data_IF_908019553274
#
_entry.id   IF_908019553274
#
_cell.length_a   1.000
_cell.length_b   1.000
_cell.length_c   1.000
_cell.angle_alpha   90.00
_cell.angle_beta   90.00
_cell.angle_gamma   90.00
#
_symmetry.space_group_name_H-M   'P 1'
#
loop_
_entity.id
_entity.type
_entity.pdbx_description
1 polymer ?
#
# COMPACT_ATOMS: atom_id res chain seq x y z
N UNK A 1 -28.87 -1.87 11.27
CA UNK A 1 -28.65 -2.45 12.58
C UNK A 1 -29.10 -3.95 12.07
N UNK A 2 -27.83 -4.81 12.78
CA UNK A 2 -27.96 -5.80 11.89
C UNK A 2 -29.33 -7.25 12.67
N UNK A 3 -29.61 -7.57 12.06
CA UNK A 3 -30.72 -8.72 12.32
C UNK A 3 -30.03 -9.36 12.95
N UNK A 4 -30.67 -9.57 14.39
CA UNK A 4 -29.83 -10.37 15.98
C UNK A 4 -29.73 -12.37 15.23
N UNK A 5 -31.03 -12.21 14.54
CA UNK A 5 -30.40 -14.16 14.09
C UNK A 5 -29.49 -14.34 13.15
N UNK A 6 -29.62 -13.40 11.89
CA UNK A 6 -28.38 -12.95 10.98
C UNK A 6 -26.90 -13.26 11.44
N UNK A 7 -27.01 -12.21 12.52
CA UNK A 7 -25.59 -12.52 13.51
C UNK A 7 -25.29 -13.00 14.13
N UNK A 8 -26.14 -14.65 14.64
CA UNK A 8 -25.83 -15.55 15.26
C UNK A 8 -25.93 -16.34 14.03
N UNK A 9 -26.84 -16.64 12.77
CA UNK A 9 -26.18 -17.46 11.91
C UNK A 9 -25.12 -17.10 11.51
N UNK A 10 -24.46 -15.95 11.24
CA UNK A 10 -23.08 -15.35 11.01
C UNK A 10 -22.39 -16.00 11.52
N UNK A 11 -22.43 -15.82 13.00
CA UNK A 11 -21.47 -17.08 14.16
C UNK A 11 -21.18 -18.16 13.98
N UNK A 12 -22.62 -18.62 13.56
CA UNK A 12 -22.61 -20.34 14.14
C UNK A 12 -21.53 -21.18 12.59
N UNK A 13 -21.18 -20.14 11.50
CA UNK A 13 -19.99 -20.55 10.29
C UNK A 13 -21.57 -21.03 9.30
N UNK A 14 -20.44 -21.17 7.72
CA UNK A 14 -20.96 -21.07 6.67
C UNK A 14 -21.98 -22.50 6.42
N UNK A 15 -21.95 -23.15 7.16
CA UNK A 15 -23.25 -24.12 7.14
C UNK A 15 -24.62 -23.80 7.01
N UNK A 16 -24.68 -23.54 8.78
CA UNK A 16 -26.12 -22.53 8.70
C UNK A 16 -26.21 -21.77 8.13
N UNK A 17 -25.50 -20.93 7.26
CA UNK A 17 -25.89 -19.72 6.83
C UNK A 17 -26.53 -20.62 4.89
N UNK A 18 -25.96 -21.44 4.74
CA UNK A 18 -26.43 -22.51 3.24
C UNK A 18 -27.79 -22.76 3.99
N UNK A 19 -27.64 -23.58 4.71
CA UNK A 19 -28.62 -24.77 5.21
C UNK A 19 -30.53 -23.61 5.43
N UNK A 20 -29.54 -22.45 6.27
CA UNK A 20 -31.22 -20.97 6.42
C UNK A 20 -31.58 -20.63 4.92
N UNK A 21 -30.35 -20.67 4.08
CA UNK A 21 -30.64 -20.11 2.57
C UNK A 21 -31.95 -21.09 1.75
N UNK A 22 -31.49 -22.92 2.38
CA UNK A 22 -31.97 -23.70 1.35
C UNK A 22 -33.27 -23.62 2.61
N UNK A 23 -34.04 -23.12 3.68
CA UNK A 23 -34.93 -22.94 4.48
C UNK A 23 -36.41 -22.05 3.82
N UNK A 24 -35.43 -20.91 3.70
CA UNK A 24 -36.23 -19.46 3.69
C UNK A 24 -35.70 -19.09 2.20
N UNK A 25 -35.57 -19.72 1.28
CA UNK A 25 -35.96 -19.59 -0.77
C UNK A 25 -37.32 -19.53 -0.90
N UNK A 26 -38.24 -19.26 0.28
CA UNK A 26 -39.85 -19.79 -0.08
C UNK A 26 -40.17 -18.37 1.36
N UNK A 27 -40.64 -16.89 0.80
CA UNK A 27 -40.88 -16.46 1.87
C UNK A 27 -42.32 -15.79 1.49
N UNK A 28 -43.05 -15.74 2.41
CA UNK A 28 -44.64 -14.66 2.33
C UNK A 28 -44.42 -13.78 1.87
N UNK A 29 -45.45 -14.21 0.92
CA UNK A 29 -44.84 -12.34 0.16
C UNK A 29 -45.99 -10.88 1.49
N UNK A 30 -44.86 -10.33 2.20
CA UNK A 30 -45.42 -9.58 3.14
C UNK A 30 -45.72 -7.75 2.55
N UNK A 31 -45.47 -7.67 1.23
CA UNK A 31 -45.52 -6.43 0.42
C UNK A 31 -47.08 -6.08 -0.40
N UNK A 32 -47.10 -5.11 -0.42
CA UNK A 32 -48.06 -4.66 -1.22
C UNK A 32 -48.35 -4.74 -2.70
N UNK A 33 -48.88 -4.78 -3.86
CA UNK A 33 -48.94 -5.65 -5.04
C UNK A 33 -48.10 -4.71 -5.76
N UNK A 34 -46.85 -5.47 -6.43
CA UNK A 34 -45.84 -4.42 -7.53
C UNK A 34 -46.33 -5.11 -8.90
N UNK A 35 -47.31 -6.09 -9.02
CA UNK A 35 -47.27 -6.58 -10.14
C UNK A 35 -48.86 -6.28 -10.90
N UNK A 36 -49.06 -5.51 -11.73
CA UNK A 36 -50.29 -4.84 -12.40
C UNK A 36 -50.42 -5.09 -14.13
N UNK A 37 -50.96 -5.79 -14.22
CA UNK A 37 -51.11 -6.61 -16.06
C UNK A 37 -52.29 -6.23 -16.33
N UNK A 38 -51.73 -5.29 -17.22
CA UNK A 38 -52.64 -4.05 -18.05
C UNK A 38 -52.63 -5.07 -19.72
N UNK A 39 -53.82 -5.57 -20.00
CA UNK A 39 -53.98 -6.03 -21.22
C UNK A 39 -55.36 -4.59 -22.06
N UNK A 40 -55.31 -5.18 -23.07
CA UNK A 40 -56.79 -4.47 -24.53
C UNK A 40 -56.79 -5.12 -24.80
N UNK A 41 -58.49 -5.27 -25.23
CA UNK A 41 -58.93 -5.95 -25.83
C UNK A 41 -59.88 -4.73 -26.52
N UNK A 42 -59.62 -4.69 -28.14
CA UNK A 42 -59.98 -3.39 -28.60
C UNK A 42 -60.58 -2.32 -28.12
N UNK A 43 -61.46 -1.59 -27.72
CA UNK A 43 -61.64 -0.24 -26.93
C UNK A 43 -61.44 -0.37 -25.70
N UNK A 44 -61.48 -1.20 -25.14
CA UNK A 44 -61.62 -1.34 -23.67
C UNK A 44 -59.78 -1.54 -22.80
N UNK A 45 -59.30 -0.91 -21.86
CA UNK A 45 -58.59 -1.17 -20.93
C UNK A 45 -58.71 -1.81 -20.11
N UNK A 46 -58.24 -2.98 -19.54
CA UNK A 46 -58.39 -3.18 -18.44
C UNK A 46 -57.10 -4.06 -17.44
N UNK A 47 -56.78 -4.22 -16.31
CA UNK A 47 -55.85 -4.15 -15.43
C UNK A 47 -56.46 -4.82 -14.41
N UNK A 48 -55.35 -6.21 -13.57
CA UNK A 48 -55.47 -7.14 -13.09
C UNK A 48 -54.20 -6.55 -12.10
N UNK A 49 -54.14 -6.16 -10.50
CA UNK A 49 -52.84 -6.53 -10.10
C UNK A 49 -53.59 -7.97 -9.18
N UNK A 50 -52.37 -8.21 -9.19
CA UNK A 50 -51.65 -9.86 -8.64
C UNK A 50 -50.75 -9.69 -7.31
N UNK A 51 -51.01 -10.04 -6.09
CA UNK A 51 -49.98 -10.02 -5.29
C UNK A 51 -49.78 -11.74 -5.08
N UNK A 52 -48.54 -12.07 -5.37
CA UNK A 52 -48.01 -13.47 -5.13
C UNK A 52 -47.77 -14.01 -3.76
N UNK A 53 -48.56 -15.06 -3.70
CA UNK A 53 -48.28 -15.49 -1.91
C UNK A 53 -47.01 -15.68 -1.16
N UNK A 54 -46.13 -15.86 -2.53
CA UNK A 54 -45.02 -15.86 -2.05
C UNK A 54 -43.76 -14.85 -3.07
N UNK A 55 -42.99 -14.59 -2.40
CA UNK A 55 -41.59 -14.51 -3.07
C UNK A 55 -40.55 -15.14 -3.21
N UNK A 56 -40.06 -15.31 -4.58
CA UNK A 56 -39.04 -16.49 -4.73
C UNK A 56 -37.50 -15.60 -5.32
N UNK A 57 -36.84 -15.80 -4.45
CA UNK A 57 -35.73 -15.00 -4.32
C UNK A 57 -34.61 -15.90 -3.33
N UNK A 58 -33.18 -15.46 -3.65
CA UNK A 58 -32.03 -15.35 -2.60
C UNK A 58 -32.61 -14.47 -1.53
N UNK A 59 -33.09 -15.35 -0.27
CA UNK A 59 -32.68 -13.93 1.18
C UNK A 59 -31.69 -13.52 1.28
N UNK A 60 -31.64 -12.31 1.11
CA UNK A 60 -30.27 -11.21 2.15
C UNK A 60 -30.15 -11.47 3.31
N UNK A 61 -28.69 -11.92 3.82
CA UNK A 61 -28.45 -11.26 4.86
C UNK A 61 -28.32 -9.97 5.13
N UNK A 62 -28.67 -9.39 5.85
CA UNK A 62 -28.62 -8.00 6.60
C UNK A 62 -27.89 -8.48 8.38
N UNK A 63 -26.44 -7.97 7.55
CA UNK A 63 -25.78 -8.34 8.68
C UNK A 63 -24.92 -6.55 8.87
N UNK A 64 -25.50 -5.57 8.41
CA UNK A 64 -25.51 -4.14 8.34
C UNK A 64 -24.80 -3.58 10.43
N UNK A 65 -23.45 -3.24 10.40
CA UNK A 65 -22.95 -3.02 11.47
C UNK A 65 -23.12 -4.46 12.55
N UNK A 66 -23.35 -5.48 12.16
CA UNK A 66 -22.69 -6.91 12.77
C UNK A 66 -21.31 -6.78 13.23
N UNK A 67 -21.37 -7.08 14.23
CA UNK A 67 -20.12 -7.38 15.33
C UNK A 67 -19.55 -8.66 15.06
N UNK A 68 -18.85 -9.34 13.84
CA UNK A 68 -18.62 -10.74 13.79
C UNK A 68 -17.01 -10.69 13.91
N UNK A 69 -15.78 -9.97 15.22
CA UNK A 69 -14.68 -9.68 15.03
C UNK A 69 -14.62 -11.48 15.07
N UNK A 70 -13.25 -11.98 14.74
CA UNK A 70 -12.82 -13.17 14.16
C UNK A 70 -13.86 -14.13 13.92
N UNK A 71 -15.16 -14.18 13.45
CA UNK A 71 -15.82 -15.26 12.91
C UNK A 71 -14.54 -16.03 11.68
N UNK A 72 -15.53 -17.16 11.69
CA UNK A 72 -15.13 -18.34 10.87
C UNK A 72 -15.93 -18.72 9.17
N UNK A 73 -15.78 -18.06 8.63
CA UNK A 73 -16.56 -17.74 7.11
C UNK A 73 -16.23 -18.46 6.28
N UNK A 74 -15.79 -19.75 6.20
CA UNK A 74 -14.52 -19.58 4.94
C UNK A 74 -15.52 -20.51 3.97
N UNK A 75 -15.69 -20.09 2.52
CA UNK A 75 -16.01 -20.72 1.76
C UNK A 75 -17.70 -20.44 1.71
N UNK A 76 -18.05 -19.68 2.36
CA UNK A 76 -19.35 -19.15 2.72
C UNK A 76 -20.04 -18.29 1.47
N UNK A 77 -21.33 -18.28 1.40
CA UNK A 77 -21.78 -17.81 0.13
C UNK A 77 -22.43 -16.61 1.28
N UNK A 78 -21.96 -15.19 0.67
CA UNK A 78 -22.31 -13.77 1.11
C UNK A 78 -22.31 -12.65 0.23
N UNK A 79 -22.56 -13.54 -1.36
CA UNK A 79 -22.73 -12.43 -2.37
C UNK A 79 -24.31 -11.64 -2.30
N UNK A 80 -24.28 -10.71 -2.90
CA UNK A 80 -25.56 -9.81 -2.75
C UNK A 80 -26.08 -9.37 -1.09
N UNK A 81 -24.99 -9.68 0.05
CA UNK A 81 -25.86 -9.58 1.33
C UNK A 81 -25.14 -8.15 1.94
N UNK A 82 -26.19 -7.35 2.93
CA UNK A 82 -25.06 -6.23 3.50
C UNK A 82 -24.59 -6.35 4.78
N UNK A 83 -23.62 -6.47 4.55
CA UNK A 83 -22.43 -6.08 5.42
C UNK A 83 -21.61 -4.85 5.64
N UNK A 84 -22.66 -3.97 5.42
CA UNK A 84 -21.87 -2.40 5.30
C UNK A 84 -21.84 -2.15 7.17
N UNK A 85 -20.57 -1.43 7.32
CA UNK A 85 -19.80 -1.43 8.63
C UNK A 85 -20.11 -2.13 9.37
N UNK A 86 -20.16 -3.61 9.06
CA UNK A 86 -19.49 -4.84 10.04
C UNK A 86 -18.15 -4.89 10.34
N UNK A 87 -18.29 -5.38 11.15
CA UNK A 87 -16.49 -5.57 12.33
C UNK A 87 -16.16 -6.95 11.92
N UNK A 88 -15.36 -7.23 10.69
CA UNK A 88 -14.68 -8.43 10.45
C UNK A 88 -13.20 -8.29 10.60
N UNK A 89 -13.11 -8.21 12.20
CA UNK A 89 -11.67 -7.75 12.06
C UNK A 89 -11.26 -9.00 12.52
N UNK A 90 -10.24 -9.78 11.98
CA UNK A 90 -9.46 -10.82 12.18
C UNK A 90 -10.08 -11.86 11.81
N UNK A 91 -11.52 -11.81 11.20
CA UNK A 91 -12.45 -12.83 10.68
C UNK A 91 -11.52 -14.04 9.18
N UNK A 92 -11.73 -15.12 9.13
CA UNK A 92 -11.43 -16.10 8.55
C UNK A 92 -12.42 -15.86 7.25
N UNK A 93 -12.62 -15.57 6.16
CA UNK A 93 -13.19 -15.66 4.95
C UNK A 93 -12.84 -16.02 3.32
N UNK A 94 -11.43 -16.73 3.80
CA UNK A 94 -11.05 -17.42 2.99
C UNK A 94 -11.69 -18.25 1.64
N UNK A 95 -11.72 -18.37 0.28
CA UNK A 95 -12.75 -18.78 -0.46
C UNK A 95 -14.44 -18.49 -0.39
N UNK A 96 -14.28 -17.42 0.58
CA UNK A 96 -16.20 -16.41 0.60
C UNK A 96 -16.20 -16.03 -0.36
N UNK A 97 -17.97 -16.72 -1.00
CA UNK A 97 -18.18 -15.50 -2.56
C UNK A 97 -19.08 -14.75 -1.62
N UNK A 98 -18.34 -12.86 -2.02
CA UNK A 98 -18.79 -11.97 -1.65
C UNK A 98 -19.52 -11.06 -3.01
N UNK A 99 -19.54 -11.85 -4.26
CA UNK A 99 -20.29 -11.01 -5.23
C UNK A 99 -21.39 -10.02 -4.90
N UNK A 100 -21.03 -9.19 -5.19
CA UNK A 100 -21.96 -8.02 -5.40
C UNK A 100 -22.36 -7.23 -3.93
N UNK A 101 -21.70 -7.74 -2.89
CA UNK A 101 -22.13 -7.61 -1.58
C UNK A 101 -21.88 -5.89 -0.78
N UNK A 102 -22.40 -5.90 -0.58
CA UNK A 102 -22.08 -4.27 0.55
C UNK A 102 -21.27 -4.44 1.47
N UNK A 103 -20.05 -3.84 1.30
CA UNK A 103 -19.34 -4.39 2.51
C UNK A 103 -18.74 -2.38 2.55
N UNK A 104 -19.48 -1.38 2.06
CA UNK A 104 -19.07 0.02 2.38
C UNK A 104 -18.79 0.14 4.06
N UNK A 105 -17.87 0.63 4.33
CA UNK A 105 -17.36 0.98 5.59
C UNK A 105 -17.28 -0.55 6.65
N UNK A 106 -17.00 -0.90 6.06
CA UNK A 106 -16.42 -2.49 7.16
C UNK A 106 -15.29 -2.69 7.20
N UNK A 107 -14.65 -2.92 8.64
CA UNK A 107 -13.32 -3.07 8.98
C UNK A 107 -13.35 -4.50 9.16
N UNK A 108 -11.94 -5.02 8.52
CA UNK A 108 -11.68 -6.04 7.82
C UNK A 108 -10.26 -6.28 8.44
N UNK A 109 -9.77 -5.35 8.99
CA UNK A 109 -7.97 -5.38 9.65
C UNK A 109 -7.62 -6.82 9.98
N UNK A 110 -6.77 -7.12 9.27
CA UNK A 110 -6.19 -8.32 9.77
C UNK A 110 -6.64 -10.23 9.28
N UNK A 111 -7.54 -9.51 8.89
CA UNK A 111 -8.87 -10.51 8.33
C UNK A 111 -7.76 -11.55 6.93
N UNK A 112 -8.35 -12.64 6.64
CA UNK A 112 -7.99 -13.66 5.76
C UNK A 112 -9.15 -13.78 4.87
N UNK A 113 -8.93 -13.18 3.46
CA UNK A 113 -9.90 -13.19 2.25
C UNK A 113 -9.12 -13.73 1.26
N UNK A 114 -7.97 -14.56 1.21
CA UNK A 114 -7.37 -15.30 0.26
C UNK A 114 -8.69 -16.29 -0.76
N UNK A 115 -8.61 -15.93 -1.84
CA UNK A 115 -9.27 -16.65 -2.80
C UNK A 115 -10.78 -16.16 -3.16
N UNK A 116 -11.24 -15.09 -2.48
CA UNK A 116 -12.58 -14.94 -2.06
C UNK A 116 -12.68 -14.01 -3.43
N UNK A 117 -14.47 -14.45 -3.53
CA UNK A 117 -14.92 -13.65 -4.84
C UNK A 117 -15.63 -12.12 -4.29
N UNK A 118 -15.02 -11.16 -4.49
CA UNK A 118 -16.14 -9.96 -4.32
C UNK A 118 -16.40 -8.80 -6.16
N UNK A 119 -16.48 -9.34 -6.83
CA UNK A 119 -16.59 -8.91 -7.75
C UNK A 119 -18.65 -8.35 -8.01
N UNK A 120 -18.31 -7.08 -8.46
CA UNK A 120 -18.88 -6.14 -8.49
C UNK A 120 -19.19 -5.62 -7.09
N UNK A 121 -18.88 -6.11 -5.69
CA UNK A 121 -18.97 -5.57 -4.47
C UNK A 121 -18.91 -4.22 -3.97
N UNK A 122 -19.58 -3.49 -3.24
CA UNK A 122 -19.34 -2.72 -2.82
C UNK A 122 -18.54 -2.43 -1.51
N UNK A 123 -17.11 -1.97 -1.54
CA UNK A 123 -15.93 -2.15 -0.40
C UNK A 123 -15.88 -0.49 -0.36
N UNK A 124 -16.24 0.43 -0.73
CA UNK A 124 -16.07 2.27 -0.55
C UNK A 124 -15.96 2.46 0.78
N UNK A 125 -14.55 2.91 1.42
CA UNK A 125 -14.74 3.31 2.54
C UNK A 125 -14.55 2.18 3.33
N UNK A 126 -14.07 0.90 3.16
CA UNK A 126 -13.39 -0.18 3.92
C UNK A 126 -12.05 -0.01 4.34
N UNK A 127 -11.53 -0.26 5.47
CA UNK A 127 -10.56 -0.66 6.30
C UNK A 127 -10.15 -2.23 6.29
N UNK A 128 -9.00 -1.90 5.26
CA UNK A 128 -8.36 -3.65 4.52
C UNK A 128 -6.91 -3.67 4.84
N UNK A 129 -6.51 -2.43 5.78
CA UNK A 129 -5.08 -3.23 6.63
C UNK A 129 -4.64 -4.06 7.06
N UNK A 130 -3.37 -4.41 6.57
CA UNK A 130 -2.88 -5.68 7.23
C UNK A 130 -4.19 -7.31 6.27
N UNK A 131 -4.41 -7.18 5.88
CA UNK A 131 -5.15 -8.11 5.36
C UNK A 131 -4.77 -9.39 4.94
N UNK A 132 -5.27 -10.41 4.39
CA UNK A 132 -4.33 -11.56 3.43
C UNK A 132 -5.84 -11.40 2.21
N UNK A 133 -5.62 -11.14 1.02
CA UNK A 133 -6.18 -10.78 0.31
C UNK A 133 -5.51 -11.14 -1.37
N UNK A 134 -5.02 -12.21 -1.27
CA UNK A 134 -3.89 -12.90 -2.17
C UNK A 134 -4.83 -13.76 -2.74
N UNK A 135 -4.56 -13.72 -4.17
CA UNK A 135 -5.08 -14.27 -5.49
C UNK A 135 -7.17 -14.42 -5.17
N UNK A 136 -7.53 -13.16 -5.13
CA UNK A 136 -9.02 -12.86 -4.99
C UNK A 136 -9.17 -12.41 -5.92
N UNK A 137 -10.88 -12.31 -6.14
CA UNK A 137 -11.15 -12.08 -7.26
C UNK A 137 -12.44 -10.38 -7.27
N UNK A 138 -12.12 -9.51 -7.64
CA UNK A 138 -12.29 -8.14 -7.70
C UNK A 138 -12.30 -7.10 -8.36
N UNK A 139 -13.48 -7.97 -9.72
CA UNK A 139 -13.44 -7.11 -11.26
C UNK A 139 -14.89 -6.59 -10.68
N UNK A 140 -14.37 -5.18 -11.32
CA UNK A 140 -15.68 -4.15 -10.87
C UNK A 140 -16.03 -3.50 -9.49
N UNK A 141 -15.33 -4.23 -8.73
CA UNK A 141 -15.76 -3.72 -7.94
C UNK A 141 -15.19 -2.16 -6.85
N UNK A 142 -15.82 -2.06 -6.17
CA UNK A 142 -16.10 -0.27 -5.66
C UNK A 142 -15.38 -0.04 -4.35
N UNK A 143 -13.69 -0.09 -4.69
CA UNK A 143 -12.98 0.23 -3.50
C UNK A 143 -12.62 1.80 -2.93
N UNK A 144 -13.70 2.54 -3.90
CA UNK A 144 -13.45 4.04 -3.44
C UNK A 144 -12.86 4.75 -1.93
N UNK A 145 -11.88 5.56 -1.96
CA UNK A 145 -11.56 5.90 -0.43
C UNK A 145 -11.38 4.62 0.45
N UNK A 146 -11.32 3.51 0.20
CA UNK A 146 -10.46 2.50 1.26
C UNK A 146 -9.40 2.26 1.22
N UNK A 147 -8.90 2.23 2.67
CA UNK A 147 -7.74 2.10 3.43
C UNK A 147 -7.12 0.49 3.31
N UNK A 148 -6.24 0.09 2.39
CA UNK A 148 -5.28 -1.16 2.21
C UNK A 148 -4.43 -1.17 2.40
N UNK A 149 -3.66 -0.03 3.27
CA UNK A 149 -2.33 -0.37 3.29
C UNK A 149 -1.44 -1.61 3.82
N UNK A 150 -0.68 -2.11 3.63
CA UNK A 150 0.33 -3.11 4.27
C UNK A 150 -0.68 -4.49 3.73
N UNK A 151 -1.94 -4.58 2.46
CA UNK A 151 -2.49 -5.77 2.34
C UNK A 151 -1.35 -6.34 1.61
N UNK A 152 -1.88 -7.76 1.54
CA UNK A 152 -1.48 -8.52 0.58
C UNK A 152 -2.55 -9.38 -0.80
N UNK A 153 -2.37 -8.63 -1.81
CA UNK A 153 -3.34 -8.28 -3.18
C UNK A 153 -2.90 -9.12 -4.27
N UNK A 154 -1.40 -9.93 -3.78
CA UNK A 154 -0.62 -11.06 -4.80
C UNK A 154 -1.65 -11.72 -5.53
N UNK A 155 -1.15 -11.40 -6.89
CA UNK A 155 -2.40 -12.27 -8.13
C UNK A 155 -3.97 -12.34 -7.99
N UNK A 156 -4.25 -10.55 -7.66
CA UNK A 156 -5.53 -10.27 -7.44
C UNK A 156 -5.36 -10.17 -9.05
N UNK A 157 -7.19 -9.97 -9.17
CA UNK A 157 -8.11 -9.84 -10.14
C UNK A 157 -8.80 -8.65 -9.87
N UNK A 158 -8.23 -7.04 -9.94
CA UNK A 158 -8.78 -6.18 -10.04
C UNK A 158 -9.28 -5.48 -11.47
N UNK A 159 -9.68 -6.25 -12.58
CA UNK A 159 -9.46 -5.33 -13.41
C UNK A 159 -10.97 -4.92 -13.44
N UNK A 160 -10.89 -3.39 -13.88
CA UNK A 160 -11.96 -2.11 -13.78
C UNK A 160 -12.73 -1.95 -12.23
N UNK A 161 -11.82 -2.30 -11.43
CA UNK A 161 -12.13 -1.44 -10.23
C UNK A 161 -11.91 -0.32 -10.04
N UNK A 162 -12.32 0.37 -8.55
CA UNK A 162 -13.01 1.46 -8.66
C UNK A 162 -11.97 1.89 -7.39
N UNK A 163 -10.67 2.09 -7.54
CA UNK A 163 -9.22 2.26 -6.44
C UNK A 163 -9.31 3.66 -6.65
N UNK A 164 -10.24 4.82 -6.50
CA UNK A 164 -9.92 5.79 -6.54
C UNK A 164 -10.27 6.51 -5.27
N UNK A 165 -8.73 7.24 -5.09
CA UNK A 165 -8.43 8.06 -3.67
C UNK A 165 -8.69 7.02 -2.35
N UNK A 166 -7.97 5.54 -3.05
CA UNK A 166 -7.30 4.52 -2.21
C UNK A 166 -6.28 4.93 -1.37
N UNK A 167 -5.91 4.43 -0.22
CA UNK A 167 -4.28 4.38 0.06
C UNK A 167 -3.80 3.14 0.18
N UNK A 168 -3.08 2.54 -0.78
CA UNK A 168 -2.55 1.01 -1.43
C UNK A 168 -0.67 0.92 -1.37
N UNK A 169 -0.60 1.93 0.04
CA UNK A 169 0.91 2.36 0.66
C UNK A 169 1.08 0.59 1.36
N UNK A 170 2.47 0.33 0.93
CA UNK A 170 3.13 -0.57 1.69
C UNK A 170 1.88 -1.65 0.54
N UNK A 171 1.33 -1.70 -0.01
CA UNK A 171 0.56 -3.15 -0.51
C UNK A 171 1.07 -3.94 -1.04
N UNK A 172 1.48 -5.25 -1.64
CA UNK A 172 1.80 -6.01 -2.56
C UNK A 172 0.53 -6.53 -3.69
N UNK A 173 0.64 -5.74 -4.74
CA UNK A 173 -0.12 -6.11 -5.76
C UNK A 173 0.79 -6.57 -6.68
N UNK A 174 2.08 -7.40 -6.44
CA UNK A 174 2.93 -8.35 -7.45
C UNK A 174 2.11 -9.09 -8.14
N UNK A 175 2.37 -9.30 -9.25
CA UNK A 175 1.17 -10.29 -10.38
C UNK A 175 -0.28 -9.72 -10.82
N UNK A 176 -1.26 -9.09 -10.27
CA UNK A 176 -1.94 -8.13 -9.94
C UNK A 176 -2.72 -8.09 -11.58
N UNK A 177 -3.89 -7.99 -11.94
CA UNK A 177 -4.55 -7.73 -13.18
C UNK A 177 -5.32 -6.42 -12.64
N UNK A 178 -4.96 -4.90 -13.00
CA UNK A 178 -4.91 -3.68 -12.69
C UNK A 178 -5.63 -3.64 -13.65
N UNK A 179 -5.90 -3.69 -14.97
CA UNK A 179 -6.32 -3.33 -16.37
C UNK A 179 -7.92 -2.70 -16.37
N UNK A 180 -7.91 -1.74 -16.46
CA UNK A 180 -8.82 -0.43 -16.63
C UNK A 180 -8.94 -0.29 -15.68
N UNK A 181 -8.30 -0.28 -14.35
CA UNK A 181 -9.30 0.19 -13.00
C UNK A 181 -8.76 1.37 -12.92
N UNK A 182 -9.50 2.14 -12.41
CA UNK A 182 -9.71 3.16 -12.12
C UNK A 182 -8.83 3.69 -10.58
N UNK A 183 -7.18 4.37 -10.75
CA UNK A 183 -6.45 4.50 -9.51
C UNK A 183 -6.11 6.29 -9.21
N UNK A 184 -7.58 7.17 -9.86
CA UNK A 184 -7.21 7.95 -9.78
C UNK A 184 -7.17 8.85 -8.52
N UNK A 185 -6.17 9.35 -8.12
CA UNK A 185 -5.84 10.06 -6.71
C UNK A 185 -5.32 8.69 -5.49
N UNK A 186 -4.95 7.85 -6.07
CA UNK A 186 -4.36 6.49 -5.32
C UNK A 186 -3.25 7.00 -4.81
N UNK A 187 -2.88 6.40 -3.79
CA UNK A 187 -1.43 6.49 -2.97
C UNK A 187 -0.63 4.96 -3.28
N UNK A 188 0.21 4.63 -3.82
CA UNK A 188 1.13 3.66 -4.10
C UNK A 188 2.33 3.97 -3.34
N UNK A 189 2.43 4.44 -2.06
CA UNK A 189 3.79 4.44 -1.77
C UNK A 189 4.23 3.34 -1.01
N UNK A 190 5.62 2.91 -1.36
CA UNK A 190 6.24 1.49 -1.49
C UNK A 190 5.30 0.33 -1.68
N UNK A 191 4.90 0.46 -2.61
CA UNK A 191 3.90 -0.52 -2.91
C UNK A 191 4.77 -1.45 -4.05
N UNK A 192 4.44 -2.95 -4.22
CA UNK A 192 4.46 -3.77 -4.94
C UNK A 192 3.87 -3.70 -6.16
N UNK A 193 4.28 -3.43 -7.14
CA UNK A 193 3.64 -3.85 -8.45
C UNK A 193 4.36 -3.98 -9.67
N UNK A 194 5.28 -5.14 -9.14
CA UNK A 194 6.50 -6.39 -9.64
C UNK A 194 5.18 -7.44 -10.61
N UNK A 195 5.51 -7.18 -12.24
CA UNK A 195 4.72 -8.05 -12.93
C UNK A 195 3.25 -7.68 -12.80
N UNK A 196 2.61 -6.72 -12.33
CA UNK A 196 1.44 -6.23 -12.32
C UNK A 196 0.87 -5.78 -13.82
N UNK A 197 -0.25 -6.17 -14.10
CA UNK A 197 -0.87 -5.71 -15.27
C UNK A 197 -1.49 -3.79 -14.97
N UNK A 198 -1.04 -2.97 -16.00
CA UNK A 198 -1.93 -1.58 -15.38
C UNK A 198 -2.53 -1.01 -16.78
N UNK A 199 -2.44 -1.71 -17.95
CA UNK A 199 -2.79 -1.62 -18.94
C UNK A 199 -4.32 -1.18 -19.25
N UNK A 200 -4.58 0.30 -19.69
CA UNK A 200 -5.90 1.03 -19.56
C UNK A 200 -5.76 1.60 -18.38
N UNK A 201 -5.31 1.68 -17.81
CA UNK A 201 -5.77 2.40 -16.37
C UNK A 201 -5.57 3.41 -16.01
N UNK A 202 -6.30 4.46 -14.92
CA UNK A 202 -6.69 5.60 -15.03
C UNK A 202 -5.71 5.93 -13.67
N UNK A 203 -4.35 6.57 -14.02
CA UNK A 203 -3.22 6.90 -12.92
C UNK A 203 -3.84 8.44 -12.60
N UNK A 204 -4.20 9.14 -13.27
CA UNK A 204 -4.62 10.85 -12.73
C UNK A 204 -4.72 10.92 -11.42
N UNK A 205 -3.68 11.94 -10.76
CA UNK A 205 -3.78 12.13 -9.72
C UNK A 205 -2.94 11.48 -8.35
N UNK A 206 -2.29 10.38 -9.08
CA UNK A 206 -2.49 8.81 -8.17
C UNK A 206 -0.43 9.86 -7.80
N UNK A 207 -0.42 8.96 -6.85
CA UNK A 207 0.92 9.11 -5.83
C UNK A 207 1.98 7.84 -5.53
N UNK A 208 3.18 7.83 -7.17
CA UNK A 208 4.01 6.74 -6.90
C UNK A 208 5.28 6.84 -6.49
N UNK A 209 5.57 6.69 -5.19
CA UNK A 209 6.81 6.98 -5.22
C UNK A 209 6.91 5.44 -4.18
N UNK A 210 8.81 5.36 -4.34
CA UNK A 210 9.44 4.05 -3.77
C UNK A 210 8.74 2.62 -4.67
N UNK A 211 7.62 2.94 -5.25
CA UNK A 211 6.94 1.73 -5.85
C UNK A 211 7.65 0.69 -6.80
N UNK A 212 7.65 -0.76 -6.48
CA UNK A 212 8.44 -1.43 -7.04
C UNK A 212 7.73 -1.91 -8.62
N UNK A 213 8.19 -1.16 -9.51
CA UNK A 213 7.80 -1.50 -11.11
C UNK A 213 8.19 -2.77 -12.43
N UNK A 214 9.01 -2.94 -11.85
CA UNK A 214 9.54 -4.72 -12.61
C UNK A 214 8.91 -5.10 -13.39
N UNK A 215 8.65 -4.84 -14.20
CA UNK A 215 8.06 -5.66 -15.38
C UNK A 215 6.43 -4.99 -15.46
N UNK A 216 6.30 -3.99 -15.25
CA UNK A 216 4.77 -3.56 -15.00
C UNK A 216 4.54 -3.19 -16.28
N UNK A 217 3.20 -3.28 -16.92
CA UNK A 217 2.63 -2.88 -17.81
C UNK A 217 1.80 -1.58 -17.80
N UNK A 218 1.97 -0.55 -18.20
CA UNK A 218 1.55 0.45 -18.08
C UNK A 218 1.20 1.03 -20.00
N UNK A 219 0.89 -0.13 -20.66
CA UNK A 219 0.42 0.22 -21.84
C UNK A 219 -1.40 0.71 -21.87
N UNK A 220 -1.13 1.68 -22.80
CA UNK A 220 -2.52 2.36 -22.83
C UNK A 220 -2.89 3.27 -21.69
N UNK A 221 -2.19 3.54 -20.55
CA UNK A 221 -2.46 3.96 -19.28
C UNK A 221 -2.40 5.88 -19.18
N UNK A 222 -3.49 6.34 -18.29
CA UNK A 222 -3.48 7.78 -18.11
C UNK A 222 -3.15 8.01 -17.17
N UNK A 223 -1.96 8.78 -17.81
CA UNK A 223 -1.10 10.02 -16.24
C UNK A 223 -1.47 11.21 -16.18
N UNK A 224 -1.55 12.17 -15.79
CA UNK A 224 -1.88 13.49 -15.31
C UNK A 224 -1.55 13.65 -14.18
N UNK A 225 -1.23 14.63 -13.89
CA UNK A 225 -1.61 15.63 -12.23
C UNK A 225 -0.46 13.93 -11.41
N UNK A 226 0.03 13.34 -11.71
CA UNK A 226 0.46 11.77 -11.31
C UNK A 226 2.35 12.77 -10.69
N UNK A 227 2.65 11.93 -9.85
CA UNK A 227 3.95 11.98 -9.08
C UNK A 227 4.16 10.37 -9.45
N UNK A 228 5.59 10.38 -9.99
CA UNK A 228 6.17 9.45 -9.87
C UNK A 228 7.63 9.61 -9.28
N UNK A 229 7.92 9.34 -7.79
CA UNK A 229 9.33 9.53 -6.92
C UNK A 229 10.00 8.09 -7.00
N UNK A 230 11.20 8.35 -6.82
CA UNK A 230 11.77 7.00 -6.14
C UNK A 230 11.68 5.37 -7.38
N UNK A 231 11.77 5.42 -8.18
CA UNK A 231 10.92 4.55 -8.55
C UNK A 231 12.22 4.19 -10.11
N UNK A 232 12.13 2.91 -10.72
CA UNK A 232 12.84 2.67 -11.42
C UNK A 232 11.79 2.17 -12.49
N UNK A 233 11.95 3.13 -13.46
CA UNK A 233 11.04 2.50 -14.70
C UNK A 233 12.02 1.89 -16.04
N UNK A 234 13.19 1.49 -15.82
CA UNK A 234 13.70 0.99 -16.90
C UNK A 234 12.96 -0.91 -17.74
N UNK A 235 12.45 -1.55 -16.99
CA UNK A 235 11.52 -2.38 -16.73
C UNK A 235 10.14 -2.40 -17.34
N UNK A 236 9.80 -0.88 -17.54
CA UNK A 236 8.24 -1.18 -17.36
C UNK A 236 7.74 -1.00 -18.71
N UNK A 237 7.13 -1.68 -18.72
CA UNK A 237 6.01 -2.37 -20.44
C UNK A 237 5.30 -0.95 -20.91
N UNK A 238 5.21 -0.73 -22.29
CA UNK A 238 4.58 0.00 -22.72
C UNK A 238 4.67 1.78 -22.26
N UNK A 239 5.76 2.27 -21.61
CA UNK A 239 5.93 3.83 -21.26
C UNK A 239 5.47 4.57 -22.80
N UNK A 240 6.03 4.28 -23.87
CA UNK A 240 5.81 4.97 -25.39
C UNK A 240 4.36 5.16 -25.64
N UNK A 241 2.98 4.32 -24.96
CA UNK A 241 2.43 4.18 -25.57
C UNK A 241 1.06 4.84 -24.23
N UNK A 242 1.64 5.34 -23.43
CA UNK A 242 0.89 6.10 -22.51
C UNK A 242 0.08 7.16 -22.81
N UNK A 243 -1.09 7.29 -21.96
CA UNK A 243 -2.08 9.01 -22.41
C UNK A 243 -1.66 9.50 -21.72
N UNK A 244 -1.47 10.90 -22.00
CA UNK A 244 -0.95 12.17 -21.06
C UNK A 244 -2.36 13.03 -21.24
N UNK A 245 -3.10 12.45 -20.17
CA UNK A 245 -4.42 13.85 -19.82
C UNK A 245 -3.69 15.41 -19.10
N UNK A 246 -2.56 15.68 -18.52
CA UNK A 246 -2.12 16.43 -18.00
C UNK A 246 -0.43 16.34 -17.53
N UNK A 247 -0.01 17.24 -17.35
CA UNK A 247 1.53 17.50 -16.42
C UNK A 247 1.89 16.47 -15.43
N UNK A 248 2.77 15.69 -15.15
CA UNK A 248 3.39 14.61 -14.50
C UNK A 248 4.46 15.40 -14.18
N UNK A 249 4.08 15.04 -12.29
CA UNK A 249 5.96 15.42 -11.66
C UNK A 249 6.33 14.05 -11.93
N UNK A 250 7.81 14.40 -12.57
CA UNK A 250 8.87 13.16 -12.46
C UNK A 250 9.83 13.68 -11.82
N UNK A 251 10.39 12.70 -10.64
CA UNK A 251 11.24 13.07 -10.12
C UNK A 251 12.86 13.04 -10.79
N UNK A 252 13.80 13.86 -10.51
CA UNK A 252 15.00 13.60 -10.65
C UNK A 252 16.17 11.86 -10.11
N UNK A 253 15.19 11.92 -9.05
CA UNK A 253 15.38 10.86 -8.34
C UNK A 253 15.58 9.46 -9.50
N UNK A 254 14.05 9.57 -9.86
CA UNK A 254 12.85 8.35 -10.59
C UNK A 254 14.05 8.35 -12.09
N UNK A 255 14.76 9.73 -11.98
CA UNK A 255 15.50 9.49 -13.50
C UNK A 255 17.08 8.76 -13.25
N UNK A 256 17.49 9.26 -12.36
CA UNK A 256 18.84 8.37 -11.76
C UNK A 256 18.79 6.95 -11.39
N UNK A 257 17.36 6.24 -11.17
CA UNK A 257 17.47 5.09 -10.57
C UNK A 257 17.03 4.39 -12.08
N UNK A 258 16.60 4.93 -13.15
CA UNK A 258 16.48 4.14 -14.31
C UNK A 258 17.96 4.89 -15.51
N UNK A 259 18.55 5.20 -14.49
CA UNK A 259 20.02 5.47 -15.45
C UNK A 259 19.72 6.32 -16.76
N UNK A 260 18.63 6.88 -16.87
CA UNK A 260 18.14 8.05 -17.34
C UNK A 260 17.47 7.04 -19.00
N UNK A 261 17.30 5.71 -18.69
CA UNK A 261 16.68 4.93 -19.72
C UNK A 261 14.93 5.14 -19.42
N UNK A 262 14.25 6.51 -19.63
CA UNK A 262 13.03 6.98 -19.56
C UNK A 262 12.61 7.28 -21.09
N UNK A 263 11.66 6.79 -21.67
CA UNK A 263 11.40 7.47 -22.74
C UNK A 263 11.30 8.65 -23.20
N UNK A 264 12.08 9.64 -24.13
CA UNK A 264 11.76 11.06 -23.89
C UNK A 264 10.58 11.44 -24.45
N UNK A 265 9.67 10.64 -25.28
CA UNK A 265 8.26 10.37 -25.18
C UNK A 265 7.79 10.55 -24.26
N UNK A 266 7.28 9.92 -22.79
CA UNK A 266 6.43 9.90 -21.84
C UNK A 266 7.48 11.39 -21.35
N UNK A 267 8.41 11.45 -21.17
CA UNK A 267 8.87 12.77 -20.41
C UNK A 267 8.21 14.06 -21.25
N UNK A 268 8.39 14.20 -22.26
CA UNK A 268 7.52 15.21 -23.18
C UNK A 268 6.44 15.53 -23.36
N UNK A 269 5.85 14.63 -22.79
CA UNK A 269 4.27 14.25 -22.43
C UNK A 269 3.69 14.30 -21.32
N UNK A 270 4.54 13.94 -20.25
CA UNK A 270 4.49 14.80 -18.46
C UNK A 270 4.80 16.36 -18.37
N UNK A 271 5.16 16.97 -19.52
CA UNK A 271 5.65 18.27 -19.67
C UNK A 271 7.13 18.62 -19.50
N UNK A 272 8.14 17.90 -19.16
CA UNK A 272 9.24 17.82 -19.13
C UNK A 272 10.06 18.77 -20.41
N UNK A 273 10.41 19.78 -19.92
CA UNK A 273 11.41 20.54 -20.64
C UNK A 273 12.14 19.43 -21.52
N UNK A 274 12.39 19.50 -23.48
CA UNK A 274 13.22 18.68 -24.18
C UNK A 274 14.64 18.68 -23.77
N UNK A 275 15.42 19.74 -23.19
CA UNK A 275 16.58 20.17 -22.43
C UNK A 275 16.90 19.52 -21.51
N UNK A 276 15.32 19.32 -20.66
CA UNK A 276 15.84 18.37 -19.14
C UNK A 276 16.06 17.16 -19.86
N UNK A 277 14.60 16.79 -20.73
CA UNK A 277 14.99 15.00 -21.51
C UNK A 277 15.88 15.07 -21.76
N UNK A 278 17.45 15.82 -22.54
CA UNK A 278 18.11 15.19 -22.98
C UNK A 278 19.20 15.03 -22.13
N UNK A 279 19.13 15.79 -20.73
CA UNK A 279 20.17 16.13 -20.01
C UNK A 279 20.05 14.65 -18.98
N UNK A 280 19.24 13.91 -19.31
CA UNK A 280 19.11 12.46 -18.38
C UNK A 280 20.09 11.44 -19.07
N UNK A 281 20.63 11.79 -20.42
CA UNK A 281 22.11 11.15 -20.99
C UNK A 281 22.78 11.40 -20.13
N UNK A 282 23.42 12.29 -19.30
CA UNK A 282 24.12 12.10 -18.17
C UNK A 282 24.25 11.52 -17.26
N UNK A 283 23.22 10.99 -16.99
CA UNK A 283 22.70 9.74 -16.04
C UNK A 283 22.89 8.69 -16.69
N UNK A 284 23.16 8.39 -17.66
CA UNK A 284 23.61 6.86 -18.93
C UNK A 284 24.80 7.21 -18.42
N UNK A 285 25.95 7.98 -19.13
CA UNK A 285 27.24 8.08 -19.31
C UNK A 285 28.04 8.25 -17.84
N UNK A 286 27.24 8.93 -16.65
CA UNK A 286 28.02 9.00 -15.53
C UNK A 286 27.89 7.55 -14.66
N UNK A 287 26.58 6.46 -14.98
CA UNK A 287 25.87 5.26 -14.07
C UNK A 287 25.91 5.55 -12.80
N UNK A 288 25.94 6.69 -12.15
CA UNK A 288 25.83 7.78 -10.90
C UNK A 288 24.42 7.50 -10.70
N UNK A 289 23.87 6.01 -9.19
CA UNK A 289 23.10 6.48 -8.72
C UNK A 289 23.10 7.60 -7.23
N UNK A 290 22.17 8.09 -7.31
CA UNK A 290 21.74 9.10 -6.33
C UNK A 290 21.30 8.53 -4.74
N UNK A 291 22.09 8.31 -3.90
CA UNK A 291 21.06 7.52 -2.24
C UNK A 291 21.24 8.74 -1.81
N UNK A 292 19.86 8.85 -1.09
CA UNK A 292 19.40 9.64 -0.50
C UNK A 292 19.48 9.10 1.12
N UNK A 293 20.11 9.71 2.11
CA UNK A 293 20.38 9.06 3.36
C UNK A 293 19.73 10.14 4.56
N UNK A 294 18.96 9.67 5.22
CA UNK A 294 18.38 9.71 6.62
C UNK A 294 19.40 9.83 7.51
N UNK A 295 19.78 10.67 8.25
CA UNK A 295 19.82 10.43 9.94
C UNK A 295 19.01 10.24 11.10
N UNK A 296 18.90 9.51 11.66
CA UNK A 296 17.80 9.44 13.10
C UNK A 296 19.02 9.34 14.34
N UNK A 297 18.86 10.02 15.08
CA UNK A 297 19.38 10.15 16.52
C UNK A 297 19.13 11.12 17.32
N UNK A 298 19.40 11.29 18.72
CA UNK A 298 19.32 12.06 19.40
C UNK A 298 19.49 13.39 19.23
N UNK A 299 19.12 14.90 19.36
CA UNK A 299 19.44 16.50 19.79
C UNK A 299 21.13 16.13 20.46
N UNK A 300 21.46 15.62 21.39
CA UNK A 300 22.41 15.47 21.85
C UNK A 300 23.91 14.78 20.81
N UNK A 301 23.44 14.02 20.02
CA UNK A 301 24.11 13.73 18.29
C UNK A 301 24.70 14.70 17.47
N UNK A 302 24.08 16.02 17.44
CA UNK A 302 23.82 16.92 16.54
C UNK A 302 25.63 16.57 16.03
N UNK A 303 26.63 16.93 16.96
CA UNK A 303 28.43 16.95 16.80
C UNK A 303 28.92 15.71 15.99
N UNK A 304 28.53 14.25 16.05
CA UNK A 304 28.63 13.53 15.27
C UNK A 304 27.56 13.21 14.26
N UNK A 305 26.61 13.46 13.98
CA UNK A 305 25.40 13.44 13.01
C UNK A 305 26.20 14.33 11.81
N UNK A 306 26.48 15.83 12.53
CA UNK A 306 27.43 16.69 11.30
C UNK A 306 28.29 16.33 10.93
N UNK A 307 29.05 15.28 11.82
CA UNK A 307 30.34 15.11 11.37
C UNK A 307 30.27 13.69 10.36
N UNK A 308 29.35 13.15 10.37
CA UNK A 308 28.90 11.74 9.46
C UNK A 308 28.47 13.01 7.71
N UNK A 309 27.19 14.09 8.09
CA UNK A 309 27.19 14.51 7.32
C UNK A 309 27.88 15.31 6.33
N UNK A 310 29.40 15.53 6.71
CA UNK A 310 29.82 16.19 5.85
C UNK A 310 30.66 15.02 5.48
N UNK A 311 31.08 13.98 5.95
CA UNK A 311 31.95 12.94 4.80
C UNK A 311 31.20 12.34 3.97
N UNK A 312 29.35 12.39 4.82
CA UNK A 312 28.45 12.09 3.25
C UNK A 312 28.75 13.20 2.11
N UNK A 313 28.57 14.57 2.28
CA UNK A 313 28.79 15.15 1.39
C UNK A 313 30.26 14.91 0.91
N UNK A 314 31.42 14.67 1.08
CA UNK A 314 32.26 14.50 0.33
C UNK A 314 32.12 13.38 -0.47
N UNK A 315 31.30 12.52 -0.56
CA UNK A 315 31.31 11.06 -0.88
C UNK A 315 30.33 11.63 -2.27
N UNK A 316 29.40 12.87 -2.32
CA UNK A 316 27.63 12.90 -2.87
C UNK A 316 27.02 12.75 -2.36
N UNK A 317 26.79 12.27 -1.16
CA UNK A 317 25.57 11.16 -1.21
C UNK A 317 25.13 12.87 -0.06
N UNK A 318 23.75 12.95 -0.75
CA UNK A 318 22.72 13.96 -0.23
C UNK A 318 22.48 13.43 1.15
N UNK A 319 22.07 13.75 2.41
CA UNK A 319 22.06 13.74 3.69
C UNK A 319 21.22 14.52 4.58
N UNK A 320 20.26 14.10 5.34
CA UNK A 320 19.32 15.22 6.27
C UNK A 320 19.84 14.71 7.58
N UNK A 321 19.66 15.35 8.71
CA UNK A 321 19.49 14.45 10.31
C UNK A 321 18.08 15.10 10.64
N UNK A 322 17.73 14.45 11.23
CA UNK A 322 16.32 14.40 11.95
C UNK A 322 16.61 13.99 13.67
N UNK A 323 16.51 14.97 15.00
CA UNK A 323 16.42 14.55 16.25
C UNK A 323 15.53 14.20 16.27
N UNK A 324 15.16 13.01 16.95
CA UNK A 324 13.87 12.17 17.37
C UNK A 324 13.41 12.40 18.62
N UNK A 325 13.90 13.33 19.51
CA UNK A 325 13.93 13.41 21.06
C UNK A 325 13.49 15.46 20.72
N UNK A 326 13.39 15.72 19.31
CA UNK A 326 12.88 17.35 19.93
C UNK A 326 11.41 17.28 19.35
N UNK A 327 10.77 17.07 20.70
CA UNK A 327 9.37 17.46 20.65
C UNK A 327 8.68 18.41 20.33
N UNK A 328 9.50 19.81 20.36
CA UNK A 328 8.94 21.05 19.68
C UNK A 328 8.54 20.81 18.38
N UNK A 329 9.74 20.51 17.41
CA UNK A 329 9.39 20.62 16.12
C UNK A 329 8.83 19.34 15.59
N UNK A 330 8.77 18.03 16.64
CA UNK A 330 7.25 17.14 16.03
C UNK A 330 6.11 17.56 16.56
N UNK A 331 5.57 18.02 17.32
CA UNK A 331 4.12 18.89 17.90
C UNK A 331 3.93 19.98 17.06
N UNK A 332 4.65 21.06 16.26
CA UNK A 332 4.48 22.25 15.72
C UNK A 332 4.38 21.21 14.43
N UNK A 333 4.71 20.60 13.86
CA UNK A 333 4.51 19.70 12.56
C UNK A 333 5.67 20.02 11.45
N UNK A 334 6.35 20.71 12.51
CA UNK A 334 7.96 21.21 11.64
C UNK A 334 8.74 19.97 11.07
N UNK A 335 8.66 19.00 11.92
CA UNK A 335 8.93 17.86 11.14
C UNK A 335 8.01 16.88 11.53
N UNK A 336 7.87 16.53 9.45
CA UNK A 336 6.79 14.78 9.89
C UNK A 336 7.51 13.78 9.36
N UNK A 337 7.84 13.02 10.12
CA UNK A 337 8.16 11.66 9.92
C UNK A 337 7.41 10.63 8.71
N UNK A 338 6.12 10.99 9.10
CA UNK A 338 5.46 10.02 8.52
C UNK A 338 5.24 10.91 6.90
N UNK A 339 5.48 12.22 6.46
CA UNK A 339 5.90 12.10 5.60
C UNK A 339 7.31 12.21 4.84
N UNK A 340 8.65 11.64 5.54
CA UNK A 340 9.17 10.82 5.28
C UNK A 340 9.75 9.93 4.32
N UNK A 341 8.89 10.30 2.86
CA UNK A 341 8.80 9.08 2.06
C UNK A 341 9.75 9.07 0.92
N UNK A 342 10.65 10.54 1.09
CA UNK A 342 11.86 10.46 -0.18
C UNK A 342 13.09 10.34 0.54
N UNK A 343 13.44 9.67 0.85
CA UNK A 343 14.68 9.13 1.71
C UNK A 343 15.03 7.36 0.70
N UNK A 344 16.53 7.10 0.52
CA UNK A 344 16.29 5.98 0.29
C UNK A 344 16.70 4.69 0.98
N UNK A 345 18.08 5.51 2.26
CA UNK A 345 18.36 4.76 3.15
C UNK A 345 18.53 5.35 4.64
N UNK A 346 17.95 4.20 5.39
CA UNK A 346 17.31 5.30 7.40
C UNK A 346 18.94 4.76 7.91
N UNK A 347 19.54 5.87 8.55
CA UNK A 347 20.78 5.25 9.39
C UNK A 347 20.18 5.87 10.68
N UNK A 348 20.13 5.12 11.59
CA UNK A 348 20.11 4.82 13.29
C UNK A 348 21.66 5.22 13.71
N UNK A 349 21.67 6.48 14.58
CA UNK A 349 23.26 7.19 14.97
C UNK A 349 22.69 6.06 16.78
N UNK A 350 23.22 4.68 16.69
CA UNK A 350 23.19 4.01 17.36
C UNK A 350 24.46 4.32 18.91
N UNK A 351 24.72 6.08 19.53
CA UNK A 351 25.10 5.89 20.24
C UNK A 351 24.30 6.33 21.63
N UNK A 352 25.52 5.89 22.92
CA UNK A 352 24.76 6.09 24.15
C UNK A 352 24.00 7.03 24.27
N UNK A 353 23.78 8.48 23.54
CA UNK A 353 22.71 9.09 24.10
C UNK A 353 21.45 8.70 22.89
N UNK A 354 21.61 8.32 22.00
CA UNK A 354 20.16 7.78 21.62
C UNK A 354 19.75 6.70 21.93
N UNK A 355 20.64 5.89 22.64
CA UNK A 355 20.00 4.21 23.38
C UNK A 355 19.98 4.64 24.30
N UNK A 356 20.03 5.25 25.32
CA UNK A 356 19.63 5.72 26.95
C UNK A 356 17.92 6.72 26.85
N UNK A 357 18.07 7.29 25.49
CA UNK A 357 17.16 8.58 25.41
C UNK A 357 15.74 7.39 24.96
N UNK A 358 14.88 7.29 26.26
CA UNK A 358 13.50 6.58 26.02
C UNK A 358 12.60 7.08 25.07
N UNK A 359 12.45 7.95 24.35
CA UNK A 359 12.22 8.61 22.97
C UNK A 359 12.68 7.96 22.03
N UNK A 360 13.59 8.57 21.49
CA UNK A 360 14.46 7.83 20.25
C UNK A 360 14.31 5.92 20.38
N UNK A 361 14.88 5.29 21.83
CA UNK A 361 14.96 4.24 21.78
C UNK A 361 13.94 3.53 21.55
N UNK A 362 12.19 4.17 22.03
CA UNK A 362 10.80 3.77 21.13
C UNK A 362 10.49 4.10 20.18
N UNK A 363 11.34 4.92 19.36
CA UNK A 363 11.18 4.95 17.77
C UNK A 363 12.03 4.01 17.12
N UNK A 364 13.19 4.01 17.80
CA UNK A 364 14.01 2.81 16.95
C UNK A 364 13.34 1.67 16.74
N UNK A 365 12.58 1.10 18.28
CA UNK A 365 12.14 -0.20 18.43
C UNK A 365 10.58 -0.20 17.49
N UNK A 366 10.18 0.92 16.89
CA UNK A 366 8.70 1.11 16.12
C UNK A 366 9.36 1.18 14.55
N UNK A 367 10.18 1.35 14.59
CA UNK A 367 10.54 1.09 13.43
C UNK A 367 11.14 -0.51 12.88
N UNK A 368 12.05 -1.12 13.79
CA UNK A 368 12.38 -2.80 14.42
C UNK A 368 11.31 -3.49 13.55
N UNK A 369 10.08 -3.02 14.07
CA UNK A 369 8.55 -3.56 14.51
C UNK A 369 7.80 -3.39 13.10
N UNK A 370 8.20 -2.66 12.25
CA UNK A 370 7.58 -2.64 11.14
C UNK A 370 6.38 -1.69 11.14
N UNK A 371 6.30 -0.63 12.18
CA UNK A 371 5.08 0.95 12.42
C UNK A 371 5.81 1.55 11.73
N UNK A 372 6.83 1.91 11.32
CA UNK A 372 7.38 3.11 10.07
C UNK A 372 7.06 2.54 9.12
N UNK A 373 7.13 3.81 8.09
CA UNK A 373 6.70 3.45 6.57
C UNK A 373 7.49 3.03 5.58
N UNK A 374 8.51 1.96 5.94
CA UNK A 374 9.23 1.18 5.38
C UNK A 374 10.35 -0.03 5.59
N UNK A 375 10.36 -0.71 4.56
CA UNK A 375 10.68 -1.99 5.11
C UNK A 375 12.03 -1.92 5.83
N UNK A 376 12.53 -2.63 6.63
CA UNK A 376 13.91 -3.61 7.47
C UNK A 376 14.95 -3.34 6.56
N UNK A 377 14.91 -3.79 5.14
CA UNK A 377 15.67 -3.53 4.44
C UNK A 377 17.21 -2.20 3.81
N UNK A 378 16.13 -0.87 4.86
CA UNK A 378 16.53 0.18 3.97
C UNK A 378 17.24 0.58 5.06
N UNK A 379 17.45 0.18 6.30
CA UNK A 379 17.80 0.45 7.61
C UNK A 379 19.53 -0.03 7.83
N UNK A 380 20.16 1.08 8.18
CA UNK A 380 21.85 0.77 8.66
C UNK A 380 21.84 1.67 10.31
N UNK A 381 22.67 0.63 11.03
CA UNK A 381 22.72 1.01 12.41
C UNK A 381 24.32 1.59 11.99
N UNK A 382 24.60 2.29 13.25
CA UNK A 382 26.05 3.31 13.36
C UNK A 382 26.42 2.87 14.87
N UNK A 383 26.87 1.80 14.52
CA UNK A 383 27.77 1.70 16.85
C UNK A 383 28.38 2.66 16.53
N UNK A 384 28.51 3.36 17.76
CA UNK A 384 29.52 4.53 17.92
C UNK A 384 30.40 4.25 19.21
N UNK A 385 29.62 3.63 19.99
CA UNK A 385 29.81 3.04 21.26
C UNK A 385 29.42 1.48 21.60
N UNK A 386 30.20 1.18 22.75
CA UNK A 386 30.55 -0.22 23.30
C UNK A 386 28.73 -0.43 23.87
N UNK A 387 27.99 0.41 24.58
CA UNK A 387 27.26 -0.20 24.83
C UNK A 387 25.69 -0.64 23.96
N UNK A 388 26.23 -0.13 22.34
CA UNK A 388 25.45 -1.13 21.46
C UNK A 388 25.84 -2.77 21.53
N UNK A 389 26.95 -2.79 21.56
CA UNK A 389 27.30 -4.32 21.78
C UNK A 389 27.08 -4.92 23.11
N UNK A 390 27.22 -4.18 24.05
CA UNK A 390 27.47 -4.66 25.88
C UNK A 390 25.57 -4.90 26.20
N UNK A 391 24.72 -4.05 25.59
CA UNK A 391 23.62 -4.44 25.52
C UNK A 391 22.51 -5.71 24.92
N UNK A 392 21.49 -6.36 25.47
CA UNK A 392 20.91 -7.61 25.06
C UNK A 392 19.50 -7.18 25.41
N UNK A 393 19.53 -6.09 25.17
CA UNK A 393 17.99 -6.08 24.63
C UNK A 393 16.87 -6.02 23.19
N UNK A 394 16.56 -6.20 23.51
CA UNK A 394 15.08 -6.43 21.57
C UNK A 394 15.43 -5.53 20.75
N UNK A 395 15.83 -4.86 20.96
CA UNK A 395 16.33 -3.45 20.24
C UNK A 395 17.33 -3.78 19.66
N UNK A 396 18.86 -3.31 20.57
CA UNK A 396 19.77 -3.71 20.15
C UNK A 396 20.15 -5.27 19.58
N UNK A 397 19.67 -6.37 19.83
CA UNK A 397 19.59 -7.50 19.34
C UNK A 397 19.04 -7.91 18.17
N UNK A 398 17.52 -6.95 17.79
CA UNK A 398 17.12 -6.84 16.26
C UNK A 398 17.90 -5.63 15.36
N UNK A 399 18.84 -4.51 15.89
CA UNK A 399 19.83 -3.86 15.13
C UNK A 399 21.14 -4.43 14.87
N UNK A 400 21.40 -6.07 15.19
CA UNK A 400 22.10 -6.16 15.20
C UNK A 400 22.35 -7.52 14.33
N UNK A 401 20.78 -7.80 13.73
CA UNK A 401 20.35 -8.40 12.81
C UNK A 401 20.45 -8.39 11.85
N UNK A 402 20.64 -7.03 11.42
CA UNK A 402 20.53 -5.55 10.25
C UNK A 402 22.02 -5.65 9.88
N UNK A 403 22.00 -4.39 8.94
CA UNK A 403 23.28 -4.06 8.48
C UNK A 403 23.90 -2.98 9.39
N UNK A 404 24.79 -3.47 9.98
CA UNK A 404 26.01 -2.48 11.33
C UNK A 404 26.68 -2.35 10.53
N UNK A 405 27.21 -0.68 10.96
CA UNK A 405 28.75 -0.45 10.58
C UNK A 405 29.48 0.63 11.84
N UNK A 406 30.62 0.12 12.06
CA UNK A 406 31.23 0.20 13.18
C UNK A 406 31.90 1.38 13.20
N UNK A 407 31.44 2.16 13.51
CA UNK A 407 32.17 3.52 14.22
C UNK A 407 32.95 4.16 15.35
N UNK A 408 33.04 2.80 16.34
CA UNK A 408 34.05 2.90 17.43
C UNK A 408 35.42 3.53 17.31
N UNK A 409 36.04 4.54 18.34
CA UNK A 409 37.10 5.04 17.70
C UNK A 409 37.31 6.08 17.11
N UNK A 410 35.92 6.54 16.52
CA UNK A 410 36.14 7.50 15.59
C UNK A 410 36.65 9.21 15.62
N UNK A 411 37.24 9.40 16.57
CA UNK A 411 38.26 9.95 17.61
C UNK A 411 39.78 10.06 16.38
N UNK A 412 39.97 8.96 15.76
CA UNK A 412 40.97 8.42 14.78
C UNK A 412 40.15 8.86 13.20
N UNK A 413 40.94 9.84 12.59
CA UNK A 413 40.68 10.58 11.49
C UNK A 413 40.80 8.99 10.40
N UNK A 414 41.89 8.48 10.49
CA UNK A 414 41.78 7.44 9.37
C UNK A 414 40.81 6.00 9.79
N UNK A 415 40.51 5.95 10.89
CA UNK A 415 39.58 4.80 11.54
C UNK A 415 38.09 5.33 10.81
N UNK A 416 37.72 6.85 10.97
CA UNK A 416 36.62 7.56 10.56
C UNK A 416 36.48 7.29 8.88
N UNK A 417 37.41 7.53 8.50
CA UNK A 417 37.37 7.80 6.91
C UNK A 417 37.08 5.79 6.25
N UNK A 418 37.47 5.03 6.81
CA UNK A 418 37.40 3.47 6.86
C UNK A 418 36.07 2.79 6.98
N UNK A 419 35.39 3.72 8.46
CA UNK A 419 33.87 3.30 8.59
C UNK A 419 33.43 4.29 7.64
N UNK A 420 33.66 5.16 7.31
CA UNK A 420 32.85 6.13 6.23
C UNK A 420 32.63 5.15 4.99
N UNK A 421 34.19 5.12 4.50
CA UNK A 421 34.17 4.12 3.13
C UNK A 421 32.99 2.91 3.35
N UNK A 422 33.02 2.33 4.11
CA UNK A 422 32.28 1.04 4.51
C UNK A 422 30.79 1.35 4.55
N UNK A 423 30.17 2.28 4.94
CA UNK A 423 28.84 2.70 4.79
C UNK A 423 28.37 3.43 3.70
N UNK A 424 29.76 3.87 2.93
CA UNK A 424 28.79 4.65 1.44
C UNK A 424 29.19 3.17 0.58
N UNK A 425 29.93 2.07 0.72
CA UNK A 425 29.85 0.75 0.10
C UNK A 425 28.66 0.00 0.39
N UNK A 426 28.02 0.31 1.38
CA UNK A 426 26.51 -0.30 2.09
C UNK A 426 25.77 0.10 1.10
N UNK A 427 25.36 2.12 1.17
CA UNK A 427 25.16 2.22 0.14
C UNK A 427 24.46 1.67 -1.27
N UNK A 428 26.02 1.34 -1.67
CA UNK A 428 26.20 1.20 -3.30
C UNK A 428 25.60 -0.56 -3.62
N UNK A 429 25.59 -1.20 -2.63
CA UNK A 429 25.08 -2.35 -2.79
C UNK A 429 23.54 -2.42 -2.69
N UNK A 430 23.20 -2.95 -3.80
CA UNK A 430 21.91 -3.40 -4.17
C UNK A 430 20.94 -4.33 -2.89
N UNK A 431 19.84 -3.71 -2.70
CA UNK A 431 18.96 -4.38 -1.85
C UNK A 431 18.80 -6.05 -1.91
N UNK A 432 19.25 -6.88 -1.17
CA UNK A 432 19.33 -8.26 -1.11
C UNK A 432 18.62 -9.20 -1.43
N UNK A 433 16.75 -8.46 -2.08
CA UNK A 433 15.74 -8.92 -2.31
C UNK A 433 15.90 -8.39 -4.05
N UNK A 434 16.39 -7.57 -4.63
CA UNK A 434 16.51 -7.63 -6.37
C UNK A 434 16.75 -8.99 -6.72
N UNK A 435 16.00 -9.99 -7.12
CA UNK A 435 15.52 -11.23 -8.00
C UNK A 435 17.35 -11.03 -8.82
N UNK A 436 17.60 -11.70 -8.56
CA UNK A 436 18.56 -11.76 -9.83
C UNK A 436 17.77 -12.29 -11.07
N UNK A 437 18.10 -11.41 -12.65
CA UNK A 437 17.44 -11.66 -13.72
C UNK A 437 16.36 -10.45 -14.14
#
# INVERSE_FOLDING_TARGET
>A
MADPEHVTLARSGPSEISRWREATWRRPNTEKPRYSLGYRLEDRSAGETFTPDYVYGRPSLDLSGAMLNAAKLPGADLSHDDLSGADLTQSDLHQADLSGANLQGAHLWRSNLSRANFNEANMAGCTLGRTNMSNCVLKAADLKGASIAFANLSYADLERADLSGTDLSQTDLSWANLSGANLRGARLIGANLDMADLTGADLQGATIINTKLNSTSFSQAVFGVTIIANCDLTRVIGLDDVRHAGPSMISLDTLSRSRGQVSTGFLEGAGVPPLLATAQDAFRESGMTYTRVLLLGSENDAEFAAKIKAGLAEAQVPSWTIATDDEASLQSGATNLDNAVYYDRLVLLCTAQSLENPITSRYFASLLNGQGPLMVESLVALAADEIFYQREDRLCSGLRDGVVVDFRGCDDEARFQESLAALVQEFAKPSQNSPPF
#
